data_IF_483136672405
#
_entry.id   IF_483136672405
#
_cell.length_a   1.000
_cell.length_b   1.000
_cell.length_c   1.000
_cell.angle_alpha   90.00
_cell.angle_beta   90.00
_cell.angle_gamma   90.00
#
_symmetry.space_group_name_H-M   'P 1'
#
loop_
_entity.id
_entity.type
_entity.pdbx_description
1 polymer ?
#
# COMPACT_ATOMS: atom_id res chain seq x y z
N UNK A 1 -13.86 -3.58 -5.52
CA UNK A 1 -13.29 -3.94 -4.37
C UNK A 1 -14.95 -3.13 -3.63
N UNK A 2 -15.39 -3.34 -2.67
CA UNK A 2 -16.41 -2.87 -2.16
C UNK A 2 -15.82 -1.37 -1.46
N UNK A 3 -16.91 -0.71 -1.13
CA UNK A 3 -16.67 0.69 -0.32
C UNK A 3 -16.71 0.75 0.98
N UNK A 4 -16.95 -0.06 1.57
CA UNK A 4 -17.96 -0.59 2.61
C UNK A 4 -16.49 -1.46 4.00
N UNK A 5 -15.27 -1.28 4.05
CA UNK A 5 -14.34 -1.71 4.70
C UNK A 5 -13.45 -0.44 5.60
N UNK A 6 -12.80 -0.77 6.50
CA UNK A 6 -12.69 0.37 7.68
C UNK A 6 -11.11 1.13 6.65
N UNK A 7 -10.38 0.12 5.85
CA UNK A 7 -9.48 0.45 5.21
C UNK A 7 -9.70 1.73 4.33
N UNK A 8 -9.06 2.55 4.40
CA UNK A 8 -9.02 4.15 3.95
C UNK A 8 -8.53 3.69 2.29
N UNK A 9 -8.64 4.60 1.26
CA UNK A 9 -8.37 4.45 -0.10
C UNK A 9 -6.72 4.95 0.12
N UNK A 10 -6.19 5.42 0.79
CA UNK A 10 -4.52 5.64 1.11
C UNK A 10 -4.31 4.29 1.89
N UNK A 11 -4.53 3.63 2.66
CA UNK A 11 -4.53 2.80 3.46
C UNK A 11 -3.67 1.49 2.35
N UNK A 12 -5.31 1.19 1.45
CA UNK A 12 -5.14 0.41 0.55
C UNK A 12 -3.52 0.85 -0.49
N UNK A 13 -3.56 2.07 -1.20
CA UNK A 13 -2.51 2.51 -1.99
C UNK A 13 -1.03 2.42 -0.87
N UNK A 14 -1.18 2.63 -0.03
CA UNK A 14 0.03 2.24 1.05
C UNK A 14 0.24 0.90 1.16
N UNK A 15 -0.14 -0.22 1.07
CA UNK A 15 -0.25 -1.92 0.89
C UNK A 15 0.34 -1.92 -0.65
N UNK A 16 -0.11 -1.65 -1.54
CA UNK A 16 0.35 -1.72 -2.93
C UNK A 16 1.79 -1.10 -2.95
N UNK A 17 2.01 0.23 -2.66
CA UNK A 17 3.70 0.66 -2.61
C UNK A 17 4.11 0.09 -2.23
N UNK A 18 4.53 -0.50 -0.57
CA UNK A 18 4.95 -0.94 -0.14
C UNK A 18 5.50 -2.56 -0.32
N UNK A 19 4.40 -3.20 -0.62
CA UNK A 19 4.20 -4.69 -1.79
C UNK A 19 4.96 -4.66 -3.21
N UNK A 20 5.25 -3.72 -3.84
CA UNK A 20 5.56 -3.84 -5.19
C UNK A 20 6.64 -3.29 -4.91
N UNK A 21 7.10 -2.59 -4.01
CA UNK A 21 8.88 -2.26 -3.57
C UNK A 21 9.58 -3.43 -3.28
N UNK A 22 9.23 -3.95 -2.16
CA UNK A 22 9.46 -5.70 -1.98
C UNK A 22 9.69 -6.18 -3.50
N UNK A 23 8.60 -6.41 -4.65
CA UNK A 23 9.01 -6.75 -6.06
C UNK A 23 9.58 -5.93 -7.05
N UNK A 24 10.58 -5.18 -6.53
CA UNK A 24 10.66 -3.91 -7.27
C UNK A 24 10.26 -3.86 -8.69
N UNK A 25 8.74 -3.49 -8.46
CA UNK A 25 8.05 -3.05 -9.32
C UNK A 25 8.23 -1.82 -9.49
N UNK A 26 8.74 -1.03 -10.67
CA UNK A 26 8.63 0.16 -11.15
C UNK A 26 7.29 0.71 -11.89
N UNK A 27 6.69 -0.14 -12.28
CA UNK A 27 5.46 0.63 -12.58
C UNK A 27 4.57 0.90 -11.77
N UNK A 28 4.18 -0.02 -10.36
CA UNK A 28 3.66 -0.09 -9.44
C UNK A 28 3.62 0.95 -8.30
N UNK A 29 4.94 0.85 -8.28
CA UNK A 29 5.71 1.98 -7.04
C UNK A 29 5.51 3.45 -7.97
N UNK A 30 5.64 3.82 -8.94
CA UNK A 30 5.29 4.78 -9.58
C UNK A 30 3.41 5.26 -9.42
N UNK A 31 2.92 4.35 -9.99
CA UNK A 31 1.67 4.77 -10.32
C UNK A 31 0.46 5.19 -8.73
N UNK A 32 0.66 4.14 -7.51
CA UNK A 32 0.03 4.00 -6.91
C UNK A 32 1.28 4.91 -5.84
N UNK A 33 2.11 4.36 -5.76
CA UNK A 33 2.18 6.13 -5.15
C UNK A 33 2.60 7.17 -5.01
N UNK A 34 1.86 7.67 -6.83
CA UNK A 34 0.78 9.15 -7.22
C UNK A 34 -0.29 8.96 -6.25
N UNK A 35 -0.95 8.11 -6.51
CA UNK A 35 -2.35 7.46 -5.78
C UNK A 35 -2.43 8.02 -4.34
N UNK A 36 -1.09 7.10 -3.62
CA UNK A 36 -1.29 7.44 -2.16
C UNK A 36 -0.83 8.62 -1.84
N UNK A 37 0.02 9.63 -2.72
CA UNK A 37 0.15 11.15 -2.32
C UNK A 37 -1.46 11.66 -2.25
N UNK A 38 -2.15 11.70 -2.97
CA UNK A 38 -3.50 12.38 -4.07
C UNK A 38 -4.54 11.57 -2.51
N UNK A 39 -4.40 10.74 -1.88
CA UNK A 39 -5.65 9.76 -1.03
C UNK A 39 -5.21 10.24 0.22
N UNK A 40 -3.68 10.30 1.01
CA UNK A 40 -3.37 10.94 2.02
C UNK A 40 -2.90 12.21 2.15
N UNK A 41 -2.93 12.98 1.39
CA UNK A 41 -2.52 14.25 1.05
C UNK A 41 -1.00 14.39 1.54
N UNK A 42 -0.03 13.64 1.98
CA UNK A 42 0.98 13.11 2.21
C UNK A 42 2.10 13.18 1.31
N UNK A 43 2.45 14.11 0.67
CA UNK A 43 3.76 13.91 -0.18
C UNK A 43 5.23 13.11 -0.72
N UNK A 44 5.39 13.08 0.93
CA UNK A 44 6.39 12.11 1.32
C UNK A 44 6.23 11.15 1.64
N UNK A 45 5.57 10.25 2.04
CA UNK A 45 5.05 8.83 2.42
C UNK A 45 5.65 7.88 1.36
N UNK A 46 4.33 8.16 0.36
CA UNK A 46 5.08 7.33 -0.76
C UNK A 46 6.12 6.69 -1.24
N UNK A 47 7.32 7.47 -1.32
CA UNK A 47 8.48 7.16 -1.00
C UNK A 47 9.60 6.81 -0.30
N UNK A 48 8.69 7.38 0.80
CA UNK A 48 9.37 6.20 2.39
C UNK A 48 9.42 4.72 2.28
N UNK A 49 7.81 4.35 2.05
CA UNK A 49 7.11 3.46 1.84
C UNK A 49 8.34 2.43 0.52
N UNK A 50 8.50 3.36 -0.37
CA UNK A 50 9.03 2.86 -1.70
C UNK A 50 10.57 2.32 -1.09
N UNK A 51 11.20 3.16 -0.63
CA UNK A 51 12.52 3.01 0.05
C UNK A 51 12.85 2.30 0.93
N UNK A 52 12.18 2.07 2.37
CA UNK A 52 12.39 1.07 3.40
C UNK A 52 10.83 1.65 4.35
N UNK A 53 9.80 0.60 4.05
CA UNK A 53 8.27 0.89 5.17
C UNK A 53 9.09 0.45 6.61
N UNK A 54 9.67 -0.20 7.10
CA UNK A 54 9.69 0.06 8.35
C UNK A 54 10.65 1.39 9.43
N UNK A 55 10.93 2.12 7.75
CA UNK A 55 11.67 3.10 8.70
C UNK A 55 10.55 4.35 8.20
N UNK A 56 9.56 3.94 7.27
CA UNK A 56 8.53 5.34 6.93
C UNK A 56 8.19 5.69 8.33
N UNK A 57 7.49 6.95 8.02
CA UNK A 57 6.52 7.55 9.21
C UNK A 57 5.71 7.69 9.23
N UNK A 58 4.70 5.84 9.41
CA UNK A 58 4.07 5.37 10.08
C UNK A 58 3.37 5.63 11.29
N UNK A 59 1.90 6.07 11.38
CA UNK A 59 1.68 5.57 12.81
C UNK A 59 1.25 3.70 12.71
N UNK A 60 0.69 3.20 14.08
CA UNK A 60 1.17 2.30 14.96
C UNK A 60 -0.37 1.44 14.15
N UNK A 61 -1.50 1.90 13.57
CA UNK A 61 -2.45 1.45 12.44
C UNK A 61 -1.75 1.03 11.40
N UNK A 62 -0.74 2.33 10.80
CA UNK A 62 -0.73 1.71 9.34
C UNK A 62 0.56 0.76 9.37
N UNK A 63 1.54 0.65 10.62
CA UNK A 63 1.94 0.01 10.78
C UNK A 63 1.64 -1.74 11.03
N UNK A 64 0.71 -1.67 11.82
CA UNK A 64 0.11 -2.79 12.09
C UNK A 64 -0.60 -3.63 10.51
N UNK A 65 -1.07 -2.80 9.16
CA UNK A 65 -1.33 -3.41 8.14
C UNK A 65 -0.74 -3.34 7.16
N UNK A 66 1.12 -3.25 7.32
CA UNK A 66 1.60 -3.10 6.62
C UNK A 66 2.04 -4.72 7.33
N UNK A 67 2.37 -5.38 8.24
CA UNK A 67 3.26 -5.98 9.21
C UNK A 67 2.48 -7.09 8.43
N UNK A 68 0.98 -7.48 8.69
CA UNK A 68 0.09 -8.69 7.71
C UNK A 68 0.37 -8.18 6.62
N UNK A 69 0.34 -7.25 6.07
CA UNK A 69 0.69 -7.18 4.27
C UNK A 69 2.00 -7.51 4.11
N UNK A 70 3.10 -7.31 4.58
CA UNK A 70 4.54 -8.35 4.49
C UNK A 70 4.56 -9.43 4.36
N UNK A 71 3.61 -10.04 5.80
CA UNK A 71 3.87 -11.30 5.75
C UNK A 71 3.09 -11.93 4.87
N UNK A 72 1.71 -11.75 3.79
CA UNK A 72 1.01 -12.45 2.82
C UNK A 72 2.08 -11.89 1.37
N UNK A 73 2.64 -11.01 1.13
CA UNK A 73 3.25 -10.90 0.31
C UNK A 73 4.86 -11.75 0.39
N UNK A 74 5.04 -12.04 1.43
CA UNK A 74 5.89 -13.31 1.29
C UNK A 74 5.73 -14.61 1.25
N UNK A 75 4.18 -14.92 1.40
CA UNK A 75 3.47 -15.88 1.66
C UNK A 75 3.97 -16.70 2.73
N UNK A 76 3.91 -16.19 4.05
CA UNK A 76 3.82 -16.54 5.45
C UNK A 76 2.42 -16.57 5.81
N UNK A 77 2.11 -17.42 6.85
CA UNK A 77 1.07 -17.75 7.61
C UNK A 77 0.25 -16.47 8.76
N UNK A 78 -0.97 -16.02 8.67
CA UNK A 78 -1.37 -14.81 9.83
C UNK A 78 -1.56 -15.84 10.88
N UNK A 79 -1.40 -15.09 12.26
CA UNK A 79 -1.81 -15.53 13.24
C UNK A 79 -2.39 -15.26 13.87
N UNK A 80 -2.92 -15.69 14.96
CA UNK A 80 -4.08 -15.29 15.78
C UNK A 80 -3.76 -13.68 16.34
N UNK A 81 -2.50 -13.64 16.92
CA UNK A 81 -1.69 -12.38 17.72
C UNK A 81 -1.99 -11.08 16.60
N UNK A 82 -1.28 -11.40 14.84
CA UNK A 82 -1.60 -10.48 14.48
C UNK A 82 -3.14 -9.64 14.05
N UNK A 83 -4.30 -11.19 13.77
CA UNK A 83 -5.41 -10.35 14.10
C UNK A 83 -5.97 -9.71 15.17
N UNK A 84 -5.70 -10.01 16.28
CA UNK A 84 -5.81 -9.29 17.53
C UNK A 84 -5.32 -7.91 17.38
N UNK A 85 -4.03 -7.67 16.88
CA UNK A 85 -3.50 -6.10 16.80
C UNK A 85 -4.53 -5.54 15.87
N UNK A 86 -4.79 -6.12 14.88
CA UNK A 86 -5.69 -5.18 13.66
C UNK A 86 -6.91 -5.23 14.66
N UNK A 87 -7.32 -5.93 15.46
CA UNK A 87 -8.41 -5.19 16.18
C UNK A 87 -8.30 -4.03 17.17
N UNK A 88 -7.24 -4.06 17.46
CA UNK A 88 -6.88 -3.09 18.68
C UNK A 88 -6.73 -1.82 17.66
N UNK A 89 -6.50 -1.38 16.10
CA UNK A 89 -6.47 -0.73 15.80
C UNK A 89 -8.34 -0.32 15.24
N UNK A 90 -8.95 -0.58 15.48
CA UNK A 90 -9.99 -0.81 14.80
C UNK A 90 -10.50 -1.23 13.46
N UNK A 91 -10.17 -2.46 13.26
CA UNK A 91 -9.95 -3.33 11.79
C UNK A 91 -10.58 -4.10 12.75
N UNK A 92 -11.66 -4.98 11.51
CA UNK A 92 -12.25 -6.41 11.70
C UNK A 92 -11.84 -6.96 10.83
N UNK A 93 -12.54 -8.63 10.56
CA UNK A 93 -11.84 -9.77 9.48
C UNK A 93 -12.25 -9.22 8.13
N UNK A 94 -13.19 -8.62 8.05
CA UNK A 94 -13.43 -8.69 6.41
C UNK A 94 -12.01 -7.30 6.22
N UNK A 95 -11.54 -6.26 7.12
CA UNK A 95 -10.44 -5.38 6.41
C UNK A 95 -9.20 -6.91 6.45
N UNK A 96 -9.21 -7.65 7.89
CA UNK A 96 -7.80 -8.54 7.26
C UNK A 96 -8.40 -9.18 5.21
N UNK A 97 -9.38 -9.56 5.16
CA UNK A 97 -9.58 -10.34 4.22
C UNK A 97 -9.18 -9.00 2.72
N UNK A 98 -9.59 -8.02 2.70
CA UNK A 98 -8.97 -6.74 1.93
C UNK A 98 -7.59 -6.54 2.04
N UNK A 99 -6.82 -6.75 2.79
CA UNK A 99 -5.67 -6.44 2.98
C UNK A 99 -4.74 -7.31 2.41
N UNK A 100 -5.22 -8.74 2.59
CA UNK A 100 -4.89 -10.11 2.10
C UNK A 100 -5.23 -9.80 0.35
N UNK A 101 -6.54 -9.48 0.14
CA UNK A 101 -6.62 -9.16 -1.36
C UNK A 101 -5.83 -8.15 -2.35
N UNK A 102 -6.00 -6.86 -1.58
CA UNK A 102 -4.78 -6.17 -1.93
C UNK A 102 -3.66 -6.77 -2.21
N UNK A 103 -3.05 -7.18 -1.65
CA UNK A 103 -2.02 -7.60 -1.61
C UNK A 103 -1.56 -8.84 -2.45
N UNK A 104 -2.70 -9.57 -2.44
CA UNK A 104 -2.63 -10.88 -3.79
C UNK A 104 -2.83 -10.44 -4.95
N UNK A 105 -3.54 -9.46 -4.96
CA UNK A 105 -4.02 -8.59 -6.31
C UNK A 105 -3.06 -7.64 -7.15
N UNK A 106 -1.99 -7.37 -6.13
CA UNK A 106 -1.21 -6.37 -6.69
C UNK A 106 0.50 -7.00 -7.07
N UNK A 107 0.61 -8.39 -6.05
CA UNK A 107 1.76 -9.49 -6.48
C UNK A 107 0.91 -9.84 -7.89
N UNK A 108 0.26 -10.22 -8.43
CA UNK A 108 -0.48 -10.67 -9.57
C UNK A 108 0.35 -9.79 -10.70
N UNK A 109 -0.73 -8.47 -10.20
CA UNK A 109 -0.34 -6.89 -11.06
C UNK A 109 1.14 -6.68 -11.63
N UNK A 110 1.71 -6.36 -10.46
CA UNK A 110 3.87 -6.75 -10.40
C UNK A 110 4.31 -7.79 -11.45
N UNK A 111 3.61 -8.84 -11.26
CA UNK A 111 4.49 -9.77 -12.43
C UNK A 111 4.39 -9.62 -13.65
N UNK A 112 2.74 -9.59 -13.87
CA UNK A 112 2.19 -9.05 -15.03
C UNK A 112 3.03 -7.87 -15.84
N UNK A 113 2.83 -6.60 -14.72
CA UNK A 113 3.56 -5.52 -15.71
C UNK A 113 5.12 -5.82 -15.97
N UNK A 114 5.85 -6.73 -15.43
CA UNK A 114 6.86 -7.47 -15.78
C UNK A 114 6.97 -8.21 -16.91
N UNK A 115 5.65 -9.11 -17.32
CA UNK A 115 5.36 -9.90 -18.34
C UNK A 115 5.32 -8.68 -19.59
N UNK A 116 4.72 -7.70 -19.68
CA UNK A 116 4.62 -6.85 -20.31
C UNK A 116 5.70 -5.37 -20.87
N UNK A 117 6.58 -5.71 -19.48
CA UNK A 117 7.59 -4.24 -19.74
C UNK A 117 7.00 -3.19 -19.66
N UNK A 118 6.07 -3.28 -18.89
CA UNK A 118 4.93 -1.86 -18.55
C UNK A 118 5.84 -0.93 -18.10
N UNK A 119 5.83 0.25 -18.64
CA UNK A 119 6.80 1.55 -17.92
C UNK A 119 5.57 2.83 -17.63
N UNK A 120 5.60 3.73 -16.13
CA UNK A 120 4.11 4.15 -15.54
C UNK A 120 4.19 5.44 -16.67
N UNK A 121 3.34 6.07 -17.33
CA UNK A 121 3.28 7.58 -17.14
C UNK A 121 3.97 8.28 -16.32
N UNK A 122 4.29 9.08 -17.66
CA UNK A 122 5.55 10.69 -16.94
C UNK A 122 4.42 11.65 -16.04
N UNK A 123 3.33 11.42 -16.03
CA UNK A 123 2.02 12.35 -15.40
C UNK A 123 2.42 11.88 -13.76
N UNK A 124 2.59 11.09 -13.67
CA UNK A 124 2.82 10.03 -11.85
C UNK A 124 3.69 10.13 -11.09
N UNK A 125 4.86 10.29 -12.08
CA UNK A 125 6.43 11.29 -11.03
C UNK A 125 6.09 12.63 -10.37
N UNK A 126 5.18 13.51 -11.02
CA UNK A 126 5.24 14.50 -10.47
C UNK A 126 3.65 15.01 -9.72
N UNK A 127 3.02 13.83 -9.70
CA UNK A 127 1.75 13.72 -9.23
C UNK A 127 1.62 13.78 -7.62
N UNK A 128 1.02 14.46 -6.80
CA UNK A 128 0.76 14.48 -5.51
C UNK A 128 1.94 15.06 -4.83
N UNK A 129 2.75 15.34 -5.48
CA UNK A 129 4.14 15.68 -4.69
C UNK A 129 4.16 17.58 -4.15
N UNK A 130 3.60 18.36 -4.60
CA UNK A 130 2.74 19.40 -4.02
C UNK A 130 1.67 19.62 -3.95
N UNK A 131 1.35 19.96 -2.57
CA UNK A 131 0.08 20.05 -1.97
C UNK A 131 -0.42 21.53 -2.35
N UNK A 132 -1.68 21.11 -3.15
CA UNK A 132 -2.97 22.28 -3.52
C UNK A 132 -2.65 23.46 -2.72
N UNK A 133 -2.68 24.28 -2.84
CA UNK A 133 -2.57 25.49 -2.39
C UNK A 133 -4.24 25.59 -2.07
N UNK A 134 -5.02 26.06 -1.10
CA UNK A 134 -6.70 26.12 -0.80
C UNK A 134 -6.70 27.29 -1.53
N UNK A 135 -7.49 27.30 -2.80
CA UNK A 135 -7.88 28.58 -2.91
C UNK A 135 -9.45 28.93 -2.24
#
# INVERSE_FOLDING_TARGET
MADRGNLTKADKEMIIVATSATNRCQYCIVAHGALHRIYSKNPYLADQLAANWETANLDDRQRAILDVAMDICDCEPITDDQIEELKNHGLDIEDLWDIGSVTSLFALSNRMAYTMNLKPNTQFYLMGRVPREKK
#
